data_IF_610529647113
#
_entry.id   IF_610529647113
#
_cell.length_a   1.000
_cell.length_b   1.000
_cell.length_c   1.000
_cell.angle_alpha   90.00
_cell.angle_beta   90.00
_cell.angle_gamma   90.00
#
_symmetry.space_group_name_H-M   'P 1'
#
loop_
_entity.id
_entity.type
_entity.pdbx_description
1 polymer ?
#
# COMPACT_ATOMS: atom_id res chain seq x y z
N UNK A 1 33.22 -23.18 -58.73
CA UNK A 1 34.22 -22.33 -59.74
C UNK A 1 34.14 -21.40 -58.48
N UNK A 2 34.98 -21.21 -57.81
CA UNK A 2 35.18 -19.82 -56.88
C UNK A 2 34.23 -18.93 -55.97
N UNK A 3 34.39 -19.50 -55.29
CA UNK A 3 34.37 -18.94 -53.37
C UNK A 3 35.19 -17.64 -53.48
N UNK A 4 34.46 -16.81 -52.75
CA UNK A 4 35.35 -15.80 -52.29
C UNK A 4 34.05 -14.96 -50.94
N UNK A 5 34.85 -15.20 -49.52
CA UNK A 5 34.82 -15.18 -48.42
C UNK A 5 34.66 -13.94 -47.86
N UNK A 6 33.76 -12.77 -47.18
CA UNK A 6 33.53 -12.31 -46.13
C UNK A 6 34.88 -11.23 -45.79
N UNK A 7 34.62 -9.80 -45.12
CA UNK A 7 34.21 -10.01 -43.51
C UNK A 7 32.96 -9.54 -42.77
N UNK A 8 32.06 -10.43 -42.20
CA UNK A 8 32.30 -10.75 -41.06
C UNK A 8 32.96 -9.55 -40.22
N UNK A 9 31.94 -8.58 -39.58
CA UNK A 9 32.41 -7.50 -38.39
C UNK A 9 32.05 -8.72 -37.40
N UNK A 10 33.47 -8.12 -36.14
CA UNK A 10 33.31 -8.86 -35.29
C UNK A 10 31.71 -8.66 -34.26
N UNK A 11 31.13 -9.60 -33.37
CA UNK A 11 30.30 -10.08 -32.43
C UNK A 11 31.06 -9.83 -31.40
N UNK A 12 31.67 -8.52 -30.92
CA UNK A 12 32.39 -8.08 -30.04
C UNK A 12 31.66 -7.65 -28.79
N UNK A 13 30.99 -9.26 -27.92
CA UNK A 13 30.55 -9.25 -27.04
C UNK A 13 31.49 -9.45 -25.29
N UNK A 14 31.68 -7.43 -25.49
CA UNK A 14 31.98 -7.49 -24.29
C UNK A 14 31.03 -7.12 -23.35
N UNK A 15 30.52 -8.30 -22.70
CA UNK A 15 30.16 -8.00 -20.94
C UNK A 15 31.04 -7.31 -20.54
N UNK A 16 30.45 -5.56 -20.36
CA UNK A 16 30.59 -4.59 -19.39
C UNK A 16 30.35 -5.59 -18.11
N UNK A 17 30.72 -6.57 -17.14
CA UNK A 17 30.33 -6.25 -15.69
C UNK A 17 31.02 -4.40 -15.34
N UNK A 18 29.92 -4.17 -15.21
CA UNK A 18 29.76 -2.91 -14.36
C UNK A 18 29.57 -3.14 -12.52
N UNK A 19 30.57 -3.60 -12.53
CA UNK A 19 30.67 -3.89 -11.16
C UNK A 19 29.99 -2.67 -10.33
N UNK A 20 29.26 -2.23 -9.89
CA UNK A 20 28.52 -1.17 -9.20
C UNK A 20 29.42 -1.24 -7.88
N UNK A 21 30.44 -0.45 -8.35
CA UNK A 21 31.55 -0.56 -6.59
C UNK A 21 30.99 1.03 -5.98
N UNK A 22 29.74 0.72 -5.24
CA UNK A 22 29.15 1.77 -4.90
C UNK A 22 30.08 2.02 -3.15
N UNK A 23 30.83 2.89 -4.07
CA UNK A 23 32.01 4.02 -2.49
C UNK A 23 31.17 4.24 -2.04
N UNK A 24 30.31 3.36 -0.92
CA UNK A 24 29.76 4.32 0.31
C UNK A 24 30.73 4.66 1.28
N UNK A 25 30.75 6.25 1.19
CA UNK A 25 31.57 7.76 1.70
C UNK A 25 30.34 7.63 2.96
N UNK A 26 30.60 6.62 3.98
CA UNK A 26 29.96 6.65 5.76
C UNK A 26 30.92 6.06 6.41
N UNK A 27 31.70 6.65 6.93
CA UNK A 27 32.51 6.53 8.03
C UNK A 27 32.63 7.33 9.24
N UNK A 28 31.52 7.25 10.16
CA UNK A 28 31.48 8.09 11.18
C UNK A 28 32.60 7.17 11.84
N UNK A 29 33.66 7.98 12.21
CA UNK A 29 35.00 7.02 13.20
C UNK A 29 34.31 8.24 14.46
N UNK A 30 33.68 7.70 15.35
CA UNK A 30 34.16 8.14 16.74
C UNK A 30 35.34 7.84 17.56
N UNK A 31 36.33 8.62 17.44
CA UNK A 31 37.76 8.05 18.26
C UNK A 31 38.14 9.54 19.43
N UNK A 32 37.69 8.89 20.63
CA UNK A 32 37.63 9.57 22.01
C UNK A 32 39.57 8.78 22.27
N UNK A 33 39.92 9.58 22.51
CA UNK A 33 41.30 8.89 23.12
C UNK A 33 42.14 10.10 24.12
N UNK A 34 41.77 9.88 24.92
CA UNK A 34 42.81 10.74 26.02
C UNK A 34 44.35 10.77 25.73
N UNK A 35 45.20 11.70 26.15
CA UNK A 35 46.71 11.42 26.42
C UNK A 35 47.22 12.61 27.18
N UNK A 36 47.25 12.72 28.35
CA UNK A 36 48.11 13.78 29.26
C UNK A 36 49.54 14.38 28.25
N UNK A 37 49.97 15.31 28.96
CA UNK A 37 51.12 15.49 29.32
C UNK A 37 51.53 16.61 30.23
N UNK A 38 51.74 15.76 31.50
CA UNK A 38 52.45 16.60 31.99
C UNK A 38 54.21 17.43 31.59
N UNK A 39 53.70 18.54 32.23
CA UNK A 39 55.27 19.28 31.96
C UNK A 39 54.97 20.16 32.95
N UNK A 40 56.43 19.45 33.88
CA UNK A 40 56.88 20.16 35.31
C UNK A 40 56.97 21.90 35.37
N UNK A 41 57.26 22.64 36.20
CA UNK A 41 57.59 24.07 36.31
C UNK A 41 57.04 24.65 37.35
N UNK A 42 58.08 24.65 38.48
CA UNK A 42 57.72 25.20 39.86
C UNK A 42 57.71 26.62 39.69
N UNK A 43 57.30 27.18 40.48
CA UNK A 43 57.88 28.61 41.48
C UNK A 43 57.12 28.95 42.18
N UNK A 44 56.49 28.70 43.29
CA UNK A 44 56.23 29.82 44.31
C UNK A 44 57.79 30.83 44.58
N UNK A 45 57.25 31.70 45.20
CA UNK A 45 58.37 32.59 45.88
C UNK A 45 57.46 32.63 47.32
N UNK A 46 57.42 32.36 48.20
CA UNK A 46 57.31 32.51 49.87
C UNK A 46 57.83 33.98 49.67
N UNK A 47 56.91 35.22 49.83
CA UNK A 47 57.63 36.50 50.44
C UNK A 47 57.19 36.55 51.86
N UNK A 48 57.79 36.59 52.57
CA UNK A 48 57.35 36.97 54.39
C UNK A 48 56.89 38.95 54.49
N UNK A 49 56.28 38.98 54.92
CA UNK A 49 56.10 40.09 55.83
C UNK A 49 55.15 40.62 57.01
N UNK A 50 55.32 40.32 57.87
CA UNK A 50 54.85 41.32 59.15
C UNK A 50 53.52 40.89 59.51
N UNK A 51 53.55 40.14 60.62
CA UNK A 51 52.49 40.02 61.68
C UNK A 51 52.96 41.13 62.49
N UNK A 52 52.03 42.67 62.35
CA UNK A 52 51.67 43.53 63.68
C UNK A 52 50.23 43.88 63.54
N UNK A 53 49.56 43.70 65.02
CA UNK A 53 48.20 44.53 65.57
C UNK A 53 47.72 45.00 64.78
N UNK A 54 46.44 44.20 64.81
CA UNK A 54 45.30 44.99 65.10
C UNK A 54 44.22 43.95 66.24
N UNK A 55 43.91 43.84 67.25
CA UNK A 55 42.70 43.36 67.67
C UNK A 55 41.89 44.08 68.25
N UNK A 56 40.66 43.68 68.07
CA UNK A 56 39.68 44.16 68.45
C UNK A 56 38.27 45.16 67.48
N UNK A 57 38.03 44.39 66.30
CA UNK A 57 36.51 44.98 66.43
C UNK A 57 35.46 44.20 65.33
N UNK A 58 34.75 43.03 65.64
CA UNK A 58 33.31 42.97 64.91
C UNK A 58 33.78 41.57 63.82
N UNK A 59 32.94 40.78 64.15
CA UNK A 59 33.07 39.60 63.14
C UNK A 59 32.17 40.39 61.86
N UNK A 60 31.55 41.69 62.06
CA UNK A 60 31.34 41.79 61.00
C UNK A 60 32.40 42.36 59.87
N UNK A 61 33.32 42.85 60.08
CA UNK A 61 34.31 43.07 59.12
C UNK A 61 35.38 41.58 58.62
N UNK A 62 35.55 40.65 59.02
CA UNK A 62 35.92 39.48 58.29
C UNK A 62 34.82 38.86 57.58
N UNK A 63 33.23 38.71 58.14
CA UNK A 63 32.29 38.61 57.17
C UNK A 63 32.29 39.28 55.97
N UNK A 64 32.50 40.89 56.18
CA UNK A 64 32.80 41.40 54.66
C UNK A 64 33.60 41.60 54.20
N UNK A 65 34.46 41.37 54.42
CA UNK A 65 35.99 40.95 53.87
C UNK A 65 35.89 39.54 52.96
N UNK A 66 35.54 38.83 53.81
CA UNK A 66 35.00 37.41 52.21
C UNK A 66 33.85 37.42 51.87
N UNK A 67 32.46 38.46 51.95
CA UNK A 67 31.73 38.55 51.44
C UNK A 67 32.27 39.93 50.21
N UNK A 68 32.76 40.39 50.54
CA UNK A 68 33.74 40.96 48.93
C UNK A 68 34.65 40.18 48.03
N UNK A 69 35.34 39.35 48.58
CA UNK A 69 36.45 38.00 48.00
C UNK A 69 34.91 37.51 47.17
N UNK A 70 34.21 36.90 47.85
CA UNK A 70 32.90 35.73 46.98
C UNK A 70 32.48 36.67 45.83
N UNK A 71 31.81 38.55 46.36
CA UNK A 71 31.75 38.97 45.16
C UNK A 71 32.62 39.17 43.75
N UNK A 72 33.91 39.71 44.50
CA UNK A 72 35.00 39.36 43.42
C UNK A 72 35.50 37.96 42.40
N UNK A 73 34.84 37.34 43.19
CA UNK A 73 34.93 35.69 42.77
C UNK A 73 33.84 35.13 41.95
N UNK A 74 32.80 35.90 42.10
CA UNK A 74 31.15 35.78 41.36
C UNK A 74 31.76 36.75 40.17
N UNK A 75 31.91 38.13 39.71
CA UNK A 75 32.19 39.16 39.16
C UNK A 75 33.18 38.15 38.11
N UNK A 76 34.06 37.61 38.49
CA UNK A 76 35.29 36.49 38.12
C UNK A 76 34.43 35.79 37.54
N UNK A 77 33.82 34.80 38.00
CA UNK A 77 32.94 33.92 37.42
C UNK A 77 31.88 34.18 35.86
N UNK A 78 31.22 35.65 36.26
CA UNK A 78 30.22 36.23 36.19
C UNK A 78 31.09 36.73 34.40
N UNK A 79 32.58 37.07 34.40
CA UNK A 79 33.06 37.42 33.29
C UNK A 79 33.32 36.23 32.47
N UNK A 80 33.93 35.42 32.95
CA UNK A 80 33.98 34.05 32.41
C UNK A 80 32.78 33.69 31.55
N UNK A 81 31.83 33.84 32.89
CA UNK A 81 30.00 33.31 31.55
C UNK A 81 30.19 33.98 30.74
N UNK A 82 30.30 35.41 30.72
CA UNK A 82 30.15 36.17 29.31
C UNK A 82 31.11 35.86 28.40
N UNK A 83 32.25 36.05 28.59
CA UNK A 83 32.89 35.58 27.68
C UNK A 83 32.58 33.96 26.85
N UNK A 84 32.08 32.67 27.69
CA UNK A 84 31.79 32.06 27.25
C UNK A 84 30.52 32.05 26.55
N UNK A 85 29.51 32.85 26.72
CA UNK A 85 28.20 33.07 25.99
C UNK A 85 28.25 34.03 24.66
N UNK A 86 29.66 34.81 24.55
CA UNK A 86 29.88 34.94 23.42
C UNK A 86 30.54 34.41 22.43
N UNK A 87 31.06 33.34 22.57
CA UNK A 87 32.17 32.28 22.42
C UNK A 87 30.82 31.44 21.57
N UNK A 88 29.66 31.41 22.27
CA UNK A 88 28.81 30.07 22.32
C UNK A 88 27.97 30.94 21.06
N UNK A 89 27.62 31.98 21.24
CA UNK A 89 26.63 32.69 20.61
C UNK A 89 27.38 32.86 18.72
N UNK A 90 28.52 33.27 18.82
CA UNK A 90 29.79 33.11 17.79
C UNK A 90 29.69 31.97 17.05
N UNK A 91 29.76 30.53 17.99
CA UNK A 91 29.58 29.65 17.17
C UNK A 91 28.36 28.90 16.50
N UNK A 92 27.27 29.11 17.30
CA UNK A 92 25.76 29.22 16.87
C UNK A 92 25.55 29.69 15.38
N UNK A 93 26.08 31.48 15.35
CA UNK A 93 26.26 31.78 13.87
C UNK A 93 26.78 31.18 13.15
N UNK A 94 28.02 30.79 13.62
CA UNK A 94 29.08 29.93 12.24
C UNK A 94 28.30 28.99 11.74
N UNK A 95 27.69 27.94 12.98
CA UNK A 95 27.36 27.07 12.54
C UNK A 95 25.65 26.69 11.85
N UNK A 96 24.82 28.07 12.13
CA UNK A 96 23.91 28.86 11.29
C UNK A 96 24.18 29.21 9.50
N UNK A 97 25.26 29.54 9.65
CA UNK A 97 25.63 30.14 8.20
C UNK A 97 26.07 28.96 7.67
N UNK A 98 26.73 28.17 8.27
CA UNK A 98 27.17 26.72 7.38
C UNK A 98 26.48 25.58 6.91
N UNK A 99 25.37 25.82 7.63
CA UNK A 99 23.83 24.84 7.77
C UNK A 99 23.30 25.72 6.28
N UNK A 100 23.29 26.75 6.11
CA UNK A 100 22.44 27.68 5.02
C UNK A 100 23.12 27.26 4.10
N UNK A 101 24.49 27.28 3.95
CA UNK A 101 25.42 26.75 2.54
C UNK A 101 25.48 25.37 2.14
N UNK A 102 25.22 24.67 3.28
CA UNK A 102 25.01 23.32 3.12
C UNK A 102 23.49 22.91 1.96
N UNK A 103 22.47 23.71 2.57
CA UNK A 103 21.23 23.47 2.79
C UNK A 103 21.53 24.47 0.62
N UNK A 104 22.05 25.35 0.75
CA UNK A 104 22.03 25.85 -0.90
C UNK A 104 23.34 24.73 -2.00
N UNK A 105 23.92 24.33 -1.34
CA UNK A 105 24.90 23.32 -2.17
C UNK A 105 24.00 22.00 -2.31
N UNK A 106 23.42 21.76 -1.16
CA UNK A 106 22.34 20.41 -1.75
C UNK A 106 21.23 20.59 -2.97
N UNK A 107 20.54 21.91 -2.71
CA UNK A 107 19.89 22.60 -3.69
C UNK A 107 19.81 22.49 -5.24
N UNK A 108 21.50 22.74 -5.19
CA UNK A 108 22.04 23.58 -6.13
C UNK A 108 22.47 21.64 -6.90
N UNK A 109 22.84 20.76 -6.00
CA UNK A 109 22.86 19.53 -6.51
C UNK A 109 21.92 19.18 -6.94
N UNK A 110 20.78 19.01 -5.98
CA UNK A 110 19.25 17.97 -6.71
C UNK A 110 19.00 19.03 -7.99
N UNK A 111 19.44 20.76 -8.24
CA UNK A 111 18.82 20.86 -9.30
C UNK A 111 19.53 20.37 -10.71
N UNK A 112 21.25 20.03 -10.45
CA UNK A 112 21.72 19.70 -11.05
C UNK A 112 21.66 18.31 -11.81
N UNK A 113 21.02 17.28 -10.59
CA UNK A 113 20.50 16.01 -10.72
C UNK A 113 19.13 15.76 -11.95
N UNK A 114 18.63 16.58 -11.06
CA UNK A 114 17.71 16.93 -12.22
C UNK A 114 17.47 17.36 -13.94
N UNK A 115 18.36 18.28 -13.81
CA UNK A 115 18.40 18.89 -15.35
C UNK A 115 19.16 17.60 -15.86
N UNK A 116 20.43 16.65 -14.96
CA UNK A 116 20.67 15.64 -16.04
C UNK A 116 19.86 14.68 -16.64
N UNK A 117 18.53 14.46 -14.77
CA UNK A 117 17.65 13.35 -15.50
C UNK A 117 16.72 13.77 -16.90
N UNK A 118 16.41 14.61 -16.49
CA UNK A 118 15.56 15.77 -17.91
C UNK A 118 16.37 14.98 -19.18
N UNK A 119 17.79 15.59 -19.57
CA UNK A 119 18.60 15.60 -19.92
C UNK A 119 18.60 13.87 -20.42
N UNK A 120 19.21 13.20 -19.93
CA UNK A 120 18.72 11.00 -20.09
C UNK A 120 17.49 10.86 -20.35
N UNK A 121 16.13 11.77 -20.44
CA UNK A 121 15.33 10.98 -20.36
C UNK A 121 14.86 11.76 -22.21
N UNK A 122 15.20 13.07 -22.44
CA UNK A 122 14.97 13.23 -23.66
C UNK A 122 15.99 12.82 -24.87
N UNK A 123 17.42 12.35 -24.16
CA UNK A 123 18.19 11.54 -24.87
C UNK A 123 17.46 9.91 -25.40
N UNK A 124 17.14 9.23 -24.71
CA UNK A 124 16.35 8.25 -24.60
C UNK A 124 15.21 7.91 -24.96
N UNK A 125 14.48 9.23 -24.93
CA UNK A 125 13.32 9.63 -25.85
C UNK A 125 13.33 9.73 -27.34
N UNK A 126 14.77 10.52 -27.61
CA UNK A 126 15.35 10.43 -29.36
C UNK A 126 15.99 9.14 -29.78
N UNK A 127 16.13 8.52 -28.93
CA UNK A 127 17.38 7.41 -29.63
C UNK A 127 15.63 6.47 -29.90
N UNK A 128 14.52 6.40 -28.92
CA UNK A 128 13.82 5.33 -28.90
C UNK A 128 13.00 6.07 -30.49
N UNK A 129 12.46 7.47 -30.47
CA UNK A 129 11.93 7.86 -31.60
C UNK A 129 12.69 7.23 -33.37
N UNK A 130 14.54 7.63 -33.11
CA UNK A 130 14.85 7.23 -34.25
C UNK A 130 15.21 5.50 -34.58
N UNK A 131 15.03 5.01 -33.50
CA UNK A 131 14.88 3.35 -32.81
C UNK A 131 13.59 3.08 -34.25
N UNK A 132 12.52 3.25 -33.70
CA UNK A 132 11.18 3.28 -34.48
C UNK A 132 10.92 3.80 -35.66
N UNK A 133 11.71 4.81 -35.97
CA UNK A 133 11.39 4.98 -37.33
C UNK A 133 12.54 4.44 -38.41
N UNK A 134 13.41 4.25 -38.24
CA UNK A 134 14.67 3.04 -38.42
C UNK A 134 13.79 1.83 -38.90
N UNK A 135 13.18 1.16 -37.52
CA UNK A 135 12.57 0.06 -37.74
C UNK A 135 10.94 0.14 -38.74
N UNK A 136 10.46 1.09 -38.72
CA UNK A 136 9.28 1.71 -39.67
C UNK A 136 10.12 1.24 -41.15
N UNK A 137 11.08 2.32 -41.29
CA UNK A 137 11.23 1.99 -42.65
C UNK A 137 11.88 0.73 -42.95
N UNK A 138 12.78 0.18 -42.26
CA UNK A 138 13.20 -0.99 -42.90
C UNK A 138 11.76 -2.08 -42.69
N UNK A 139 10.63 -2.18 -42.32
CA UNK A 139 9.48 -3.07 -42.41
C UNK A 139 8.96 -2.80 -43.65
N UNK A 140 9.00 -1.14 -43.86
CA UNK A 140 7.87 -0.28 -45.45
C UNK A 140 9.49 -1.02 -46.46
N UNK A 141 10.79 -0.56 -46.06
CA UNK A 141 11.75 -1.39 -47.24
C UNK A 141 11.35 -3.10 -47.53
N UNK A 142 11.31 -3.67 -46.19
CA UNK A 142 11.14 -4.98 -46.40
C UNK A 142 9.64 -5.15 -47.65
N UNK A 143 8.53 -4.69 -47.42
CA UNK A 143 7.41 -4.98 -48.09
C UNK A 143 7.87 -5.01 -48.89
N UNK A 144 8.33 -3.32 -49.37
CA UNK A 144 8.23 -2.76 -50.84
C UNK A 144 9.00 -3.64 -51.87
N UNK A 145 10.38 -4.53 -51.06
CA UNK A 145 11.19 -5.45 -51.99
C UNK A 145 10.93 -6.96 -52.22
N UNK A 146 9.30 -7.27 -51.15
CA UNK A 146 8.46 -8.12 -51.68
C UNK A 146 7.92 -8.37 -52.75
N UNK A 147 7.34 -7.00 -52.67
CA UNK A 147 6.85 -6.38 -53.86
C UNK A 147 7.49 -6.56 -54.88
N UNK A 148 8.33 -5.85 -54.90
CA UNK A 148 9.12 -5.65 -56.62
C UNK A 148 9.43 -7.10 -57.18
N UNK A 149 9.71 -8.09 -56.26
CA UNK A 149 10.01 -9.22 -56.11
C UNK A 149 9.03 -10.22 -57.02
N UNK A 150 7.82 -10.20 -56.60
CA UNK A 150 6.39 -10.59 -57.12
C UNK A 150 5.88 -9.76 -58.31
N UNK A 151 5.66 -8.38 -58.48
CA UNK A 151 5.70 -7.89 -59.40
C UNK A 151 6.70 -8.05 -60.50
N UNK A 152 7.90 -8.68 -60.42
CA UNK A 152 9.13 -8.77 -61.03
C UNK A 152 8.81 -10.35 -61.87
N UNK A 153 8.57 -10.92 -60.95
CA UNK A 153 8.23 -12.78 -61.06
C UNK A 153 6.64 -12.80 -62.21
N UNK A 154 5.79 -11.71 -61.70
CA UNK A 154 4.24 -11.33 -62.75
C UNK A 154 5.13 -11.02 -64.16
N UNK A 155 5.84 -9.80 -64.44
CA UNK A 155 6.18 -9.59 -65.55
C UNK A 155 6.96 -10.77 -66.26
N UNK A 156 7.85 -11.04 -66.08
CA UNK A 156 8.33 -12.73 -65.99
C UNK A 156 8.16 -13.13 -67.02
N UNK A 157 6.50 -13.97 -66.50
CA UNK A 157 5.34 -14.19 -66.41
C UNK A 157 4.53 -13.98 -67.85
N UNK A 158 4.27 -12.83 -67.71
CA UNK A 158 3.74 -12.13 -68.87
C UNK A 158 4.39 -12.06 -69.87
N UNK A 159 5.86 -11.62 -69.77
CA UNK A 159 6.39 -11.55 -71.16
C UNK A 159 6.65 -13.16 -71.79
N UNK A 160 7.09 -13.50 -71.36
CA UNK A 160 7.05 -15.25 -71.72
C UNK A 160 5.57 -15.35 -72.43
N UNK A 161 4.37 -15.51 -71.48
CA UNK A 161 3.05 -16.08 -72.21
C UNK A 161 2.85 -15.00 -73.33
N UNK A 162 3.82 -13.67 -73.28
CA UNK A 162 3.73 -12.43 -75.06
C UNK A 162 4.43 -13.63 -75.86
N UNK A 163 5.17 -13.74 -75.68
CA UNK A 163 6.26 -14.43 -76.71
C UNK A 163 5.83 -16.00 -77.20
N UNK A 164 4.85 -16.76 -76.09
CA UNK A 164 4.32 -17.96 -76.47
C UNK A 164 3.22 -17.76 -77.76
N UNK A 165 2.61 -16.20 -77.34
CA UNK A 165 1.22 -16.12 -77.99
C UNK A 165 1.98 -15.50 -79.17
N UNK A 166 2.82 -14.75 -79.47
CA UNK A 166 3.47 -14.32 -80.59
C UNK A 166 3.97 -15.60 -81.41
N UNK A 167 4.32 -16.52 -81.02
CA UNK A 167 5.01 -17.66 -81.63
C UNK A 167 3.93 -18.20 -82.19
N UNK A 168 2.89 -18.69 -81.35
CA UNK A 168 1.55 -18.97 -81.79
C UNK A 168 0.92 -18.46 -82.92
N UNK A 169 0.63 -16.85 -82.52
CA UNK A 169 0.28 -15.91 -83.82
C UNK A 169 0.93 -16.35 -85.22
N UNK A 170 2.14 -16.50 -85.12
CA UNK A 170 2.75 -16.44 -86.20
C UNK A 170 2.66 -17.99 -86.99
N UNK A 171 2.27 -18.76 -86.15
CA UNK A 171 2.23 -20.17 -86.63
C UNK A 171 0.56 -20.47 -87.29
N UNK A 172 -0.10 -19.75 -86.94
CA UNK A 172 -1.62 -19.79 -86.76
C UNK A 172 -1.81 -18.69 -88.50
N UNK A 173 -1.07 -17.72 -88.34
CA UNK A 173 -1.02 -16.77 -89.93
C UNK A 173 -0.64 -17.20 -90.67
N UNK A 174 -0.17 -18.70 -91.03
CA UNK A 174 0.22 -18.99 -92.49
C UNK A 174 -1.55 -19.75 -92.80
N UNK A 175 -2.20 -20.38 -91.97
CA UNK A 175 -3.48 -21.22 -91.79
C UNK A 175 -4.29 -19.79 -92.43
N UNK A 176 -4.55 -18.50 -91.71
CA UNK A 176 -5.17 -17.73 -91.60
C UNK A 176 -4.98 -17.17 -93.42
N UNK A 177 -3.88 -17.34 -93.67
CA UNK A 177 -3.37 -16.41 -95.51
C UNK A 177 -3.80 -17.57 -96.13
N UNK A 178 -3.96 -18.79 -96.17
CA UNK A 178 -4.45 -20.08 -96.59
C UNK A 178 -6.27 -20.00 -96.63
N UNK A 179 -6.32 -19.92 -95.41
CA UNK A 179 -7.93 -20.03 -95.50
C UNK A 179 -8.19 -18.74 -96.09
N UNK A 180 -7.90 -17.52 -96.10
CA UNK A 180 -8.32 -15.97 -96.61
C UNK A 180 -7.72 -16.31 -98.57
N UNK A 181 -6.90 -16.96 -99.00
CA UNK A 181 -6.69 -17.27 -100.10
C UNK A 181 -7.71 -18.28 -100.81
N UNK A 182 -7.93 -19.46 -99.70
CA UNK A 182 -9.41 -20.19 -100.06
C UNK A 182 -10.80 -19.56 -100.41
N UNK A 183 -10.69 -18.39 -99.45
CA UNK A 183 -12.22 -17.41 -99.33
C UNK A 183 -12.19 -16.98 -100.60
N UNK A 184 -10.97 -16.56 -101.14
CA UNK A 184 -10.87 -15.79 -102.12
C UNK A 184 -11.35 -16.76 -103.31
N UNK A 185 -11.24 -18.17 -103.44
CA UNK A 185 -11.84 -18.76 -104.63
C UNK A 185 -13.47 -19.75 -104.19
N UNK A 186 -13.75 -18.88 -103.12
CA UNK A 186 -15.37 -19.52 -103.37
C UNK A 186 -16.30 -18.89 -103.94
N UNK A 187 -17.07 -19.53 -104.59
CA UNK A 187 -18.01 -18.58 -105.19
C UNK A 187 -19.10 -17.91 -103.92
N UNK A 188 -19.26 -16.65 -103.80
CA UNK A 188 -19.61 -15.98 -102.76
C UNK A 188 -21.02 -16.05 -102.28
N UNK A 189 -21.96 -17.53 -102.99
CA UNK A 189 -23.38 -18.24 -102.03
C UNK A 189 -22.65 -18.98 -100.90
N UNK A 190 -21.75 -18.72 -100.47
CA UNK A 190 -20.74 -20.48 -99.49
C UNK A 190 -20.48 -18.93 -98.23
N UNK A 191 -20.38 -17.39 -99.13
CA UNK A 191 -20.22 -16.83 -97.77
C UNK A 191 -21.06 -15.84 -97.45
N UNK A 192 -22.41 -16.09 -97.61
CA UNK A 192 -23.51 -15.80 -96.90
C UNK A 192 -23.61 -15.73 -95.35
N UNK A 193 -22.22 -14.71 -94.50
CA UNK A 193 -22.27 -14.35 -93.26
C UNK A 193 -24.27 -13.72 -92.68
N UNK A 194 -24.85 -13.82 -93.39
CA UNK A 194 -25.89 -13.93 -92.65
C UNK A 194 -27.12 -14.64 -91.95
N UNK A 195 -27.60 -14.32 -91.50
CA UNK A 195 -28.80 -14.96 -90.72
C UNK A 195 -28.78 -16.59 -90.20
N UNK A 196 -28.27 -17.13 -91.28
CA UNK A 196 -28.61 -18.42 -91.50
C UNK A 196 -27.11 -19.61 -91.26
N UNK A 197 -26.30 -18.58 -91.30
CA UNK A 197 -25.01 -19.74 -91.25
C UNK A 197 -25.22 -20.67 -90.36
N UNK A 198 -24.77 -21.77 -90.71
CA UNK A 198 -24.65 -23.12 -89.68
C UNK A 198 -24.00 -22.92 -87.92
N UNK A 199 -23.10 -21.65 -87.64
CA UNK A 199 -22.53 -21.62 -87.14
C UNK A 199 -22.99 -20.37 -86.26
N UNK A 200 -23.86 -19.64 -86.43
CA UNK A 200 -24.61 -18.47 -85.50
C UNK A 200 -24.81 -19.25 -84.54
N UNK A 201 -26.29 -20.01 -84.71
CA UNK A 201 -26.81 -21.14 -83.85
C UNK A 201 -26.05 -21.62 -82.69
N UNK A 202 -24.48 -21.97 -83.42
CA UNK A 202 -23.78 -22.37 -81.87
C UNK A 202 -23.09 -21.30 -81.04
N UNK A 203 -22.88 -19.96 -81.86
CA UNK A 203 -22.36 -18.40 -81.33
C UNK A 203 -23.57 -18.16 -80.18
N UNK A 204 -24.80 -18.29 -80.99
CA UNK A 204 -26.06 -17.58 -79.64
C UNK A 204 -26.38 -18.77 -78.45
N UNK A 205 -25.93 -20.04 -78.86
CA UNK A 205 -25.96 -20.88 -77.67
C UNK A 205 -24.99 -20.61 -76.99
N UNK A 206 -23.51 -20.45 -77.45
CA UNK A 206 -22.42 -20.19 -76.19
C UNK A 206 -22.77 -19.17 -75.71
N UNK A 207 -23.14 -17.60 -75.94
CA UNK A 207 -23.21 -16.76 -75.63
C UNK A 207 -24.74 -16.57 -74.52
N UNK A 208 -25.50 -17.26 -74.45
CA UNK A 208 -26.79 -17.34 -73.89
C UNK A 208 -26.13 -18.47 -72.59
N UNK A 209 -25.35 -19.49 -72.83
CA UNK A 209 -24.67 -20.31 -71.59
C UNK A 209 -23.55 -19.73 -71.07
N UNK A 210 -23.07 -18.61 -71.41
CA UNK A 210 -21.98 -17.52 -71.16
C UNK A 210 -23.42 -17.06 -69.62
N UNK A 211 -23.75 -15.75 -70.37
CA UNK A 211 -25.01 -15.08 -69.71
C UNK A 211 -25.17 -15.74 -68.29
N UNK A 212 -25.77 -17.06 -68.70
CA UNK A 212 -26.26 -18.21 -67.35
C UNK A 212 -25.70 -18.07 -66.49
N UNK A 213 -24.53 -18.61 -67.27
CA UNK A 213 -23.11 -19.18 -66.17
C UNK A 213 -22.83 -17.57 -65.15
N UNK A 214 -22.84 -16.60 -66.10
CA UNK A 214 -22.42 -15.65 -64.63
C UNK A 214 -23.61 -15.05 -63.90
N UNK A 215 -25.03 -15.09 -64.26
CA UNK A 215 -25.28 -15.36 -63.92
C UNK A 215 -25.68 -15.93 -62.01
N UNK A 216 -25.53 -17.35 -62.46
CA UNK A 216 -24.83 -18.61 -61.41
C UNK A 216 -24.06 -17.93 -60.73
N UNK A 217 -22.92 -17.76 -60.79
CA UNK A 217 -21.99 -16.91 -60.11
C UNK A 217 -21.96 -16.07 -59.80
N UNK A 218 -22.99 -14.62 -60.10
CA UNK A 218 -23.55 -13.39 -59.41
C UNK A 218 -24.66 -14.39 -57.71
N UNK A 219 -25.12 -14.68 -58.31
CA UNK A 219 -26.16 -15.92 -57.04
C UNK A 219 -25.40 -16.15 -56.09
N UNK A 220 -24.37 -17.02 -56.41
CA UNK A 220 -23.47 -17.85 -55.90
C UNK A 220 -23.09 -16.81 -55.08
N UNK A 221 -22.43 -16.09 -55.35
CA UNK A 221 -22.12 -14.49 -54.61
C UNK A 221 -22.63 -14.06 -53.49
N UNK A 222 -24.37 -14.15 -53.74
CA UNK A 222 -25.21 -13.47 -53.09
C UNK A 222 -25.48 -14.06 -51.71
N UNK A 223 -25.26 -15.65 -52.17
CA UNK A 223 -25.77 -16.81 -50.90
C UNK A 223 -24.22 -16.92 -50.20
N UNK A 224 -23.31 -16.61 -50.61
CA UNK A 224 -22.21 -16.36 -49.74
C UNK A 224 -22.23 -15.66 -48.49
N UNK A 225 -22.33 -13.99 -48.87
CA UNK A 225 -23.10 -13.11 -48.47
C UNK A 225 -23.86 -13.37 -47.32
N UNK A 226 -24.54 -13.98 -47.58
CA UNK A 226 -26.01 -13.96 -46.65
C UNK A 226 -25.49 -14.96 -45.38
N UNK A 227 -24.41 -15.54 -46.18
CA UNK A 227 -23.99 -17.01 -45.07
C UNK A 227 -22.82 -16.03 -44.34
N UNK A 228 -22.04 -15.62 -44.74
CA UNK A 228 -21.20 -14.92 -43.89
C UNK A 228 -21.87 -13.56 -43.22
N UNK A 229 -22.95 -12.91 -43.60
CA UNK A 229 -24.11 -12.20 -42.69
C UNK A 229 -24.77 -12.53 -41.23
N UNK A 230 -25.20 -13.93 -41.57
CA UNK A 230 -25.63 -14.93 -41.09
C UNK A 230 -24.36 -15.47 -39.79
N UNK A 231 -23.46 -15.56 -40.01
CA UNK A 231 -22.10 -16.49 -39.17
C UNK A 231 -21.89 -15.00 -38.41
N UNK A 232 -21.91 -13.38 -39.06
CA UNK A 232 -21.70 -12.24 -37.92
C UNK A 232 -22.71 -12.29 -37.14
N UNK A 233 -24.11 -12.24 -37.58
CA UNK A 233 -24.76 -12.00 -36.56
C UNK A 233 -25.21 -13.16 -35.09
N UNK A 234 -24.55 -14.62 -35.89
CA UNK A 234 -24.73 -15.69 -34.49
C UNK A 234 -23.55 -15.44 -33.84
N UNK A 235 -22.24 -14.75 -34.47
CA UNK A 235 -21.03 -14.51 -33.51
C UNK A 235 -21.37 -13.19 -32.48
N UNK A 236 -21.82 -12.16 -32.81
CA UNK A 236 -22.59 -10.82 -32.06
C UNK A 236 -23.40 -11.79 -30.86
N UNK A 237 -24.34 -12.11 -31.40
CA UNK A 237 -25.39 -13.26 -30.46
C UNK A 237 -24.24 -13.52 -29.16
N UNK A 238 -23.59 -14.42 -29.91
CA UNK A 238 -22.75 -15.94 -29.24
C UNK A 238 -22.16 -14.52 -28.01
N UNK A 239 -21.62 -13.57 -28.66
CA UNK A 239 -20.65 -12.31 -27.91
C UNK A 239 -21.78 -11.93 -26.15
N UNK A 240 -22.11 -11.24 -26.78
CA UNK A 240 -23.79 -10.83 -25.99
C UNK A 240 -24.40 -11.24 -25.30
N UNK A 241 -24.72 -12.93 -25.69
CA UNK A 241 -24.65 -13.99 -24.35
C UNK A 241 -24.16 -14.42 -23.51
N UNK A 242 -22.80 -14.14 -23.98
CA UNK A 242 -21.49 -14.42 -22.92
C UNK A 242 -22.01 -13.31 -22.30
N UNK A 243 -21.01 -11.97 -22.61
CA UNK A 243 -21.32 -10.41 -21.74
C UNK A 243 -23.00 -11.01 -20.63
N UNK A 244 -24.01 -11.92 -21.04
CA UNK A 244 -25.34 -11.52 -20.25
C UNK A 244 -24.91 -12.48 -19.06
N UNK A 245 -24.50 -13.67 -19.63
CA UNK A 245 -23.92 -14.51 -18.98
C UNK A 245 -23.12 -14.43 -17.36
N UNK A 246 -22.36 -13.45 -17.93
CA UNK A 246 -20.92 -12.77 -16.86
C UNK A 246 -21.80 -11.49 -16.18
N UNK A 247 -22.24 -10.86 -16.64
CA UNK A 247 -22.73 -10.28 -15.91
C UNK A 247 -24.08 -10.74 -14.66
N UNK A 248 -25.14 -11.50 -15.32
CA UNK A 248 -25.49 -12.29 -14.12
C UNK A 248 -24.86 -13.35 -13.25
N UNK A 249 -23.73 -13.85 -13.81
CA UNK A 249 -22.54 -14.03 -12.61
C UNK A 249 -22.16 -13.45 -11.55
N UNK A 250 -22.09 -12.44 -12.05
CA UNK A 250 -21.36 -11.02 -11.30
C UNK A 250 -22.68 -10.75 -10.21
N UNK A 251 -24.14 -10.55 -10.78
CA UNK A 251 -24.77 -9.82 -9.74
C UNK A 251 -25.07 -10.70 -8.87
N UNK A 252 -24.92 -12.42 -9.00
CA UNK A 252 -25.20 -13.74 -8.10
C UNK A 252 -23.91 -13.33 -6.98
N UNK A 253 -22.64 -12.90 -7.76
CA UNK A 253 -22.13 -13.37 -6.74
C UNK A 253 -21.85 -11.55 -5.48
N UNK A 254 -22.32 -10.39 -6.18
CA UNK A 254 -22.91 -9.77 -5.24
C UNK A 254 -23.60 -10.21 -4.06
N UNK A 255 -25.06 -10.25 -4.59
CA UNK A 255 -25.72 -10.97 -3.86
C UNK A 255 -25.39 -12.27 -3.07
N UNK A 256 -24.12 -12.92 -3.35
CA UNK A 256 -23.61 -13.70 -1.86
C UNK A 256 -23.37 -12.88 -1.07
N UNK A 257 -22.12 -11.84 -1.43
CA UNK A 257 -20.85 -11.42 -0.66
C UNK A 257 -22.20 -10.72 0.43
N UNK A 258 -23.51 -10.15 -0.09
CA UNK A 258 -24.29 -9.37 0.96
C UNK A 258 -24.92 -10.19 1.80
N UNK A 259 -25.34 -11.51 1.43
CA UNK A 259 -26.21 -13.05 2.25
C UNK A 259 -25.06 -13.21 3.31
N UNK A 260 -23.86 -13.12 3.15
CA UNK A 260 -22.76 -13.67 3.50
C UNK A 260 -22.36 -12.33 4.83
N UNK A 261 -22.16 -11.07 4.71
CA UNK A 261 -22.33 -9.82 5.16
C UNK A 261 -23.23 -9.66 6.20
N UNK A 262 -24.60 -10.20 6.17
CA UNK A 262 -25.67 -9.86 6.81
C UNK A 262 -25.72 -11.43 7.74
N UNK A 263 -25.48 -12.48 6.94
CA UNK A 263 -25.50 -13.63 7.93
C UNK A 263 -24.35 -13.72 8.90
N UNK A 264 -23.25 -12.86 8.60
CA UNK A 264 -22.18 -12.44 9.61
C UNK A 264 -22.68 -11.44 10.68
N UNK A 265 -23.71 -10.36 10.39
CA UNK A 265 -23.67 -9.41 10.95
C UNK A 265 -24.91 -9.99 11.82
N UNK A 266 -25.76 -11.19 11.68
CA UNK A 266 -26.70 -11.50 12.60
C UNK A 266 -26.02 -12.51 13.50
N UNK A 267 -24.96 -13.51 13.29
CA UNK A 267 -24.27 -14.13 13.92
C UNK A 267 -23.16 -13.49 15.32
N UNK A 268 -23.11 -12.19 15.25
CA UNK A 268 -22.23 -11.36 15.88
C UNK A 268 -23.31 -10.25 16.96
N UNK A 269 -24.61 -10.38 16.18
CA UNK A 269 -26.13 -9.91 17.05
C UNK A 269 -26.78 -10.93 17.64
N UNK A 270 -26.47 -12.18 16.94
CA UNK A 270 -27.17 -13.49 18.11
C UNK A 270 -26.10 -13.82 19.53
N UNK A 271 -24.65 -13.79 19.33
CA UNK A 271 -23.37 -13.34 20.06
C UNK A 271 -23.59 -12.54 20.98
N UNK A 272 -23.86 -11.59 21.08
CA UNK A 272 -23.87 -10.39 21.70
C UNK A 272 -25.03 -9.79 22.43
N UNK A 273 -26.04 -10.47 21.84
CA UNK A 273 -27.55 -11.08 22.75
C UNK A 273 -27.76 -12.36 23.81
N UNK A 274 -26.86 -13.06 23.30
CA UNK A 274 -26.44 -14.36 24.19
C UNK A 274 -25.21 -13.86 25.31
N UNK A 275 -24.44 -12.87 25.29
CA UNK A 275 -23.58 -12.20 26.20
C UNK A 275 -24.25 -11.23 26.87
N UNK A 276 -25.35 -10.76 27.21
CA UNK A 276 -26.31 -9.75 27.37
C UNK A 276 -27.20 -10.43 28.52
N UNK A 277 -27.92 -11.69 28.10
CA UNK A 277 -28.82 -12.77 28.45
C UNK A 277 -27.50 -13.15 29.36
N UNK A 278 -26.53 -13.55 29.27
CA UNK A 278 -26.03 -14.19 30.46
C UNK A 278 -25.22 -13.28 31.59
N UNK A 279 -25.12 -11.83 31.31
CA UNK A 279 -24.62 -10.71 31.94
C UNK A 279 -26.08 -10.68 33.23
N UNK A 280 -27.14 -10.28 32.20
CA UNK A 280 -28.62 -10.15 33.12
C UNK A 280 -28.76 -11.16 34.13
N UNK A 281 -28.78 -12.58 33.73
CA UNK A 281 -28.71 -14.13 34.92
C UNK A 281 -27.68 -13.62 35.59
N UNK A 282 -26.55 -13.39 35.39
CA UNK A 282 -25.96 -13.23 36.92
C UNK A 282 -26.34 -12.13 37.69
N UNK A 283 -26.94 -10.99 37.38
CA UNK A 283 -27.59 -10.22 38.17
C UNK A 283 -28.62 -10.55 38.73
N UNK A 284 -29.50 -10.89 38.09
CA UNK A 284 -30.74 -11.48 38.74
C UNK A 284 -30.73 -12.48 39.36
N UNK A 285 -29.52 -12.91 39.83
CA UNK A 285 -28.92 -14.31 40.56
C UNK A 285 -28.06 -13.52 41.79
N UNK A 286 -27.21 -12.91 41.83
CA UNK A 286 -27.01 -11.40 42.91
C UNK A 286 -28.01 -11.10 43.39
N UNK A 287 -28.79 -10.57 42.72
CA UNK A 287 -30.34 -9.90 43.15
C UNK A 287 -30.95 -10.86 44.13
N UNK A 288 -30.94 -11.52 43.31
CA UNK A 288 -32.05 -13.09 44.45
C UNK A 288 -30.70 -13.74 45.68
N UNK A 289 -29.72 -13.54 45.62
CA UNK A 289 -28.53 -13.86 46.79
C UNK A 289 -29.09 -12.65 48.02
N UNK A 290 -28.83 -11.25 47.41
CA UNK A 290 -28.72 -10.18 48.29
C UNK A 290 -30.19 -10.18 48.90
N UNK A 291 -31.45 -10.43 48.10
CA UNK A 291 -32.80 -10.46 48.82
C UNK A 291 -32.74 -11.54 50.10
N UNK A 292 -32.07 -12.58 49.59
CA UNK A 292 -32.18 -13.63 50.57
C UNK A 292 -31.57 -13.05 51.68
N UNK A 293 -30.13 -12.90 51.87
CA UNK A 293 -29.54 -12.09 52.93
C UNK A 293 -30.38 -11.21 53.85
N UNK A 294 -30.99 -10.05 53.24
CA UNK A 294 -32.08 -9.38 53.66
C UNK A 294 -32.81 -10.47 54.22
N UNK A 295 -33.77 -11.09 53.66
CA UNK A 295 -34.75 -11.72 54.67
C UNK A 295 -33.86 -12.42 55.65
N UNK A 296 -33.13 -13.27 55.51
CA UNK A 296 -32.45 -13.90 56.46
C UNK A 296 -32.00 -13.01 57.37
N UNK A 297 -31.82 -11.52 57.43
CA UNK A 297 -31.62 -10.21 58.35
C UNK A 297 -32.24 -9.98 59.38
N UNK A 298 -34.16 -9.54 58.11
CA UNK A 298 -34.72 -9.34 58.94
C UNK A 298 -35.44 -10.26 59.58
N UNK A 299 -35.33 -11.75 59.70
CA UNK A 299 -36.07 -12.75 59.98
C UNK A 299 -35.02 -12.37 61.75
N UNK A 300 -34.15 -12.38 61.51
CA UNK A 300 -32.93 -12.19 63.06
C UNK A 300 -33.49 -10.97 63.56
N UNK A 301 -33.51 -9.26 63.03
CA UNK A 301 -34.09 -8.26 63.63
C UNK A 301 -35.26 -7.55 63.33
N UNK A 302 -36.19 -8.54 63.74
CA UNK A 302 -37.44 -8.18 64.05
C UNK A 302 -37.96 -6.79 64.54
N UNK A 303 -38.79 -6.27 64.58
CA UNK A 303 -39.56 -4.98 64.82
C UNK A 303 -40.94 -5.46 64.89
N UNK A 304 -41.60 -5.61 65.80
CA UNK A 304 -43.00 -5.65 66.12
C UNK A 304 -44.16 -4.37 65.22
N UNK A 305 -43.07 -3.10 65.36
CA UNK A 305 -43.89 -2.05 65.28
C UNK A 305 -44.19 -2.21 63.52
N UNK A 306 -43.61 -2.60 63.21
CA UNK A 306 -43.87 -2.86 61.37
C UNK A 306 -44.64 -3.93 60.82
N UNK A 307 -45.02 -4.26 61.62
CA UNK A 307 -46.20 -5.79 60.85
C UNK A 307 -45.90 -7.22 60.74
N UNK A 308 -46.43 -7.55 60.29
CA UNK A 308 -45.86 -9.22 59.62
C UNK A 308 -44.64 -9.40 58.57
N UNK A 309 -43.73 -9.82 58.35
CA UNK A 309 -42.71 -9.90 57.64
C UNK A 309 -43.55 -10.23 56.02
N UNK A 310 -44.07 -10.97 55.64
CA UNK A 310 -44.64 -11.60 54.65
C UNK A 310 -45.53 -10.75 54.01
N UNK A 311 -45.81 -9.28 54.38
CA UNK A 311 -46.92 -8.73 53.76
C UNK A 311 -45.84 -7.18 53.31
N UNK A 312 -44.37 -7.41 53.60
CA UNK A 312 -43.78 -6.20 53.90
C UNK A 312 -43.00 -6.05 52.33
N UNK A 313 -42.46 -4.79 51.87
CA UNK A 313 -42.15 -4.51 50.96
C UNK A 313 -40.43 -4.77 51.20
N UNK A 314 -39.95 -5.30 50.12
CA UNK A 314 -38.12 -5.32 50.23
C UNK A 314 -37.66 -3.81 50.85
N UNK A 315 -37.71 -2.60 50.56
CA UNK A 315 -37.53 -1.27 50.95
C UNK A 315 -37.88 -1.05 52.32
N UNK A 316 -38.60 -1.54 52.81
CA UNK A 316 -39.96 -1.20 54.03
C UNK A 316 -38.67 -2.78 54.67
N UNK A 317 -38.40 -3.09 54.53
CA UNK A 317 -37.95 -4.40 55.28
C UNK A 317 -36.39 -4.57 55.97
N UNK A 318 -35.47 -3.29 54.64
CA UNK A 318 -34.56 -2.93 54.55
C UNK A 318 -34.19 -1.38 55.76
N UNK A 319 -35.14 -0.75 55.37
CA UNK A 319 -35.59 0.00 56.63
C UNK A 319 -35.42 -0.51 58.00
N UNK A 320 -36.51 -1.76 58.62
CA UNK A 320 -36.39 -1.60 59.47
C UNK A 320 -35.56 -2.35 59.78
N UNK A 321 -34.82 -3.14 59.30
CA UNK A 321 -32.97 -4.05 60.02
C UNK A 321 -32.08 -3.18 59.94
N UNK A 322 -32.34 -1.46 59.14
CA UNK A 322 -31.49 -0.58 59.62
C UNK A 322 -31.42 0.35 60.76
N UNK A 323 -33.20 0.42 60.93
CA UNK A 323 -33.51 1.38 62.35
C UNK A 323 -33.31 0.40 63.61
N UNK A 324 -33.53 -1.28 63.38
CA UNK A 324 -32.74 -2.14 64.49
C UNK A 324 -31.38 -2.28 64.62
N UNK A 325 -30.22 -1.80 63.17
CA UNK A 325 -28.97 -1.94 63.82
C UNK A 325 -28.53 -0.91 64.27
N UNK A 326 -29.27 0.43 64.25
CA UNK A 326 -28.81 1.61 64.34
C UNK A 326 -29.37 2.11 65.97
N UNK A 327 -30.26 1.37 66.70
CA UNK A 327 -31.06 1.29 67.97
C UNK A 327 -30.56 0.51 68.60
N UNK A 328 -29.85 -0.73 68.16
CA UNK A 328 -28.74 -1.07 68.79
C UNK A 328 -27.58 -0.96 68.61
N UNK A 329 -27.10 -0.31 68.06
CA UNK A 329 -25.61 0.36 68.19
C UNK A 329 -25.83 1.42 69.27
N UNK A 330 -26.73 2.08 69.13
CA UNK A 330 -26.88 3.40 70.00
C UNK A 330 -27.32 3.04 71.51
N UNK A 331 -27.78 1.57 71.46
CA UNK A 331 -28.24 1.01 72.86
C UNK A 331 -26.99 0.54 73.57
N UNK A 332 -25.96 0.07 72.82
CA UNK A 332 -24.77 -0.01 72.94
C UNK A 332 -23.76 0.83 73.57
N UNK A 333 -23.73 1.60 72.43
CA UNK A 333 -22.85 3.12 73.03
C UNK A 333 -23.00 3.37 74.07
N UNK A 334 -24.86 3.77 74.52
CA UNK A 334 -24.78 3.87 75.67
C UNK A 334 -24.83 3.10 77.18
N UNK A 335 -24.41 1.95 76.64
CA UNK A 335 -24.06 0.81 77.78
C UNK A 335 -22.64 1.01 78.01
N UNK A 336 -21.55 1.42 76.85
CA UNK A 336 -20.47 1.27 76.97
C UNK A 336 -20.29 2.67 77.85
N UNK A 337 -20.96 3.84 77.44
CA UNK A 337 -21.09 5.30 78.39
C UNK A 337 -21.25 4.90 79.48
N UNK A 338 -22.31 4.29 80.13
CA UNK A 338 -22.81 3.52 81.29
C UNK A 338 -21.58 2.47 82.29
N UNK A 339 -20.92 1.99 81.13
CA UNK A 339 -19.71 0.77 81.91
C UNK A 339 -18.63 1.89 81.89
N UNK A 340 -18.02 3.07 81.28
CA UNK A 340 -17.30 3.96 81.66
C UNK A 340 -17.64 4.93 82.40
N UNK A 341 -18.50 4.94 82.74
CA UNK A 341 -19.10 5.92 83.98
C UNK A 341 -19.10 5.20 85.42
N UNK A 342 -19.29 3.68 85.26
CA UNK A 342 -19.39 2.85 86.12
C UNK A 342 -18.29 1.98 87.21
N UNK A 343 -17.21 2.88 85.93
CA UNK A 343 -15.84 2.32 86.60
C UNK A 343 -14.94 3.37 86.88
N UNK A 344 -15.84 4.57 87.40
CA UNK A 344 -15.21 5.01 88.83
C UNK A 344 -15.31 4.89 89.94
N UNK A 345 -16.16 3.97 90.51
CA UNK A 345 -15.94 2.77 91.56
C UNK A 345 -15.99 1.70 91.95
N UNK A 346 -14.26 1.42 91.61
CA UNK A 346 -13.69 0.13 92.31
C UNK A 346 -12.60 0.26 91.50
N UNK A 347 -11.56 0.43 91.78
CA UNK A 347 -10.30 0.20 91.05
C UNK A 347 -9.61 -0.57 91.81
N UNK A 348 -8.60 -1.35 90.90
CA UNK A 348 -7.11 -1.80 91.67
C UNK A 348 -7.17 -3.52 91.32
N UNK A 349 -6.68 -3.94 90.47
CA UNK A 349 -5.71 -5.24 90.44
C UNK A 349 -5.31 -5.94 88.89
N UNK A 350 -4.39 -5.09 88.30
CA UNK A 350 -3.51 -5.84 88.14
C UNK A 350 -3.00 -6.50 87.13
N UNK A 351 -2.52 -6.34 86.05
CA UNK A 351 -1.47 -6.80 84.95
C UNK A 351 -1.17 -8.50 84.88
N UNK A 352 -1.14 -8.50 83.36
CA UNK A 352 0.16 -8.83 82.89
C UNK A 352 -0.66 -9.81 81.27
N UNK A 353 -0.17 -10.16 80.18
CA UNK A 353 1.01 -9.99 79.44
C UNK A 353 0.94 -10.25 78.36
N UNK A 354 1.50 -9.67 76.87
CA UNK A 354 1.90 -10.17 75.71
C UNK A 354 0.62 -10.77 74.34
N UNK A 355 1.24 -9.65 73.61
CA UNK A 355 1.75 -10.21 72.11
C UNK A 355 1.11 -10.38 70.81
N UNK A 356 0.93 -9.58 70.33
CA UNK A 356 0.62 -9.74 68.58
C UNK A 356 0.81 -8.55 67.94
N UNK A 357 1.79 -8.19 67.33
CA UNK A 357 2.23 -6.71 66.91
C UNK A 357 2.24 -7.40 64.93
N UNK A 358 1.58 -6.55 63.70
CA UNK A 358 2.13 -6.44 62.88
C UNK A 358 1.08 -5.75 61.98
N UNK A 359 1.02 -4.49 62.11
CA UNK A 359 1.94 -3.83 60.81
C UNK A 359 1.84 -4.21 59.42
N UNK A 360 0.80 -3.52 58.90
CA UNK A 360 1.40 -2.27 57.32
C UNK A 360 1.60 -3.48 56.23
N UNK A 361 1.18 -3.76 55.19
CA UNK A 361 1.52 -2.73 54.01
C UNK A 361 1.05 -3.58 53.32
N UNK A 362 0.06 -3.42 51.72
CA UNK A 362 -0.04 -2.85 50.23
C UNK A 362 0.30 -3.76 49.19
N UNK A 363 0.20 -3.28 48.20
CA UNK A 363 0.23 -3.89 46.93
C UNK A 363 -0.76 -4.99 46.88
N UNK A 364 -1.56 -4.87 45.53
CA UNK A 364 -1.03 -4.01 44.60
C UNK A 364 -2.58 -4.59 43.67
N UNK A 365 -2.64 -3.97 42.84
CA UNK A 365 -3.95 -3.70 41.53
C UNK A 365 -3.16 -4.25 40.42
N UNK A 366 -3.03 -5.47 39.63
CA UNK A 366 -2.63 -5.43 38.07
C UNK A 366 -3.43 -6.92 37.51
N UNK A 367 -4.62 -7.15 37.24
CA UNK A 367 -4.94 -7.81 36.32
C UNK A 367 -4.58 -7.63 35.23
N UNK A 368 -4.14 -7.95 34.22
CA UNK A 368 -3.21 -7.72 32.74
C UNK A 368 -4.23 -7.84 31.63
N UNK A 369 -4.82 -7.13 30.86
CA UNK A 369 -5.22 -7.16 30.25
C UNK A 369 -4.17 -7.99 28.77
N UNK A 370 -4.20 -8.82 28.56
CA UNK A 370 -3.48 -10.05 27.45
C UNK A 370 -4.32 -9.27 26.36
N UNK A 371 -3.79 -8.45 25.56
CA UNK A 371 -3.81 -8.48 24.15
C UNK A 371 -2.47 -9.05 23.35
N UNK A 372 -3.02 -10.27 22.74
CA UNK A 372 -2.19 -10.70 21.97
C UNK A 372 -2.78 -10.41 20.62
N UNK A 373 -2.12 -9.89 19.75
CA UNK A 373 -2.06 -9.24 18.64
C UNK A 373 -1.97 -10.98 17.76
N UNK A 374 -2.40 -11.10 16.10
CA UNK A 374 -1.87 -11.93 15.37
C UNK A 374 -2.58 -13.23 15.21
N UNK A 375 -3.65 -13.08 14.37
CA UNK A 375 -3.74 -14.48 13.17
C UNK A 375 -3.91 -13.38 11.60
N UNK A 376 -2.54 -13.32 10.91
CA UNK A 376 -2.36 -13.04 9.54
C UNK A 376 -2.85 -14.38 8.34
N UNK A 377 -3.81 -14.05 7.56
CA UNK A 377 -3.50 -15.30 6.71
C UNK A 377 -5.34 -14.80 5.81
N UNK A 378 -4.74 -14.20 4.93
CA UNK A 378 -4.18 -14.28 3.49
C UNK A 378 -6.30 -14.49 2.73
N UNK A 379 -6.30 -13.53 1.87
CA UNK A 379 -7.25 -13.05 0.97
C UNK A 379 -6.25 -14.33 -0.22
N UNK A 380 -7.79 -15.31 -0.45
CA UNK A 380 -7.29 -15.91 -1.56
C UNK A 380 -8.06 -15.25 -3.01
N UNK A 381 -7.66 -15.31 -4.00
CA UNK A 381 -8.27 -14.70 -4.95
C UNK A 381 -8.85 -16.14 -6.25
N UNK A 382 -9.91 -16.63 -6.45
CA UNK A 382 -9.69 -17.21 -7.68
C UNK A 382 -10.24 -15.49 -8.48
N UNK A 383 -10.07 -15.98 -9.58
CA UNK A 383 -9.34 -16.79 -10.43
C UNK A 383 -10.29 -17.23 -11.32
#
# INVERSE_FOLDING_TARGET
>A
MTTRCLPALPDGGRKANVETRIRGVFVTQSEENSYRKEGHGSHTPAGTQTWSRFRGTGVHTLQKSLVLKKQAELDEVDKRLALRRQEFEENVEALAHRRSELEEKQQQTKEKVMKFEKFVAENEAKRRRMLKTCEATREQNALKRTEIEDLTKQLKQLRARKQVLKERMTKYKMYEDYLMKTLENFPGSYLDNGSESLVMPIIRRHEALSITYQELLQRLGRMEEQVEQGHRQLRSMKQEHSIRKLMASKEVSELQSELETLTEKNKQAEVNFLMEQSLSREKVKEDGRLLMAVNNLAEQCYLPAYGPLESMNVLTVMDMVKEFILDKADTERRVRRLMESGSATTSTTAATDKKGRGSLKSIGSKTQIKSSSKVSRKSETLS
#
